data_IF_408214791238
#
_entry.id   IF_408214791238
#
_cell.length_a   1.000
_cell.length_b   1.000
_cell.length_c   1.000
_cell.angle_alpha   90.00
_cell.angle_beta   90.00
_cell.angle_gamma   90.00
#
_symmetry.space_group_name_H-M   'P 1'
#
loop_
_entity.id
_entity.type
_entity.pdbx_description
1 polymer ?
#
# COMPACT_ATOMS: atom_id res chain seq x y z
N UNK A 1 -6.05 -5.27 -33.17
CA UNK A 1 -7.50 -5.01 -32.77
C UNK A 1 -8.55 -6.07 -33.60
N UNK A 2 -8.43 -6.21 -34.92
CA UNK A 2 -9.45 -6.67 -35.73
C UNK A 2 -9.50 -8.17 -35.52
N UNK A 3 -8.18 -8.73 -35.05
CA UNK A 3 -8.36 -10.52 -34.79
C UNK A 3 -9.00 -10.79 -33.46
N UNK A 4 -8.69 -9.46 -32.05
CA UNK A 4 -9.79 -9.86 -30.92
C UNK A 4 -11.37 -9.99 -30.80
N UNK A 5 -11.75 -9.00 -32.28
CA UNK A 5 -13.56 -8.76 -32.38
C UNK A 5 -13.98 -10.26 -33.21
N UNK A 6 -12.96 -11.16 -33.62
CA UNK A 6 -13.19 -12.09 -34.24
C UNK A 6 -12.94 -13.36 -33.04
N UNK A 7 -12.67 -13.25 -32.06
CA UNK A 7 -12.82 -14.30 -30.80
C UNK A 7 -13.06 -13.85 -29.58
N UNK A 8 -14.35 -14.04 -29.44
CA UNK A 8 -15.10 -13.44 -28.81
C UNK A 8 -15.58 -14.25 -27.53
N UNK A 9 -14.93 -15.86 -27.83
CA UNK A 9 -14.76 -16.96 -27.10
C UNK A 9 -13.41 -16.84 -26.21
N UNK A 10 -12.75 -15.93 -26.07
CA UNK A 10 -11.34 -16.14 -25.91
C UNK A 10 -11.03 -15.91 -24.31
N UNK A 11 -11.11 -16.63 -23.75
CA UNK A 11 -10.84 -17.32 -22.47
C UNK A 11 -9.45 -16.21 -21.23
N UNK A 12 -8.18 -16.48 -22.16
CA UNK A 12 -6.81 -16.13 -22.03
C UNK A 12 -6.56 -15.05 -23.10
N UNK A 13 -5.91 -13.72 -22.64
CA UNK A 13 -5.21 -12.80 -23.02
C UNK A 13 -4.00 -12.42 -22.41
N UNK A 14 -3.01 -12.94 -23.20
CA UNK A 14 -1.50 -12.40 -22.97
C UNK A 14 -1.22 -11.48 -23.77
N UNK A 15 -0.29 -10.30 -24.13
CA UNK A 15 0.55 -9.30 -24.43
C UNK A 15 1.82 -8.98 -23.23
N UNK A 16 2.81 -9.74 -24.32
CA UNK A 16 4.14 -9.03 -24.20
C UNK A 16 4.65 -8.30 -24.99
N UNK A 17 4.84 -7.13 -24.93
CA UNK A 17 5.84 -5.96 -25.67
C UNK A 17 5.34 -5.83 -27.22
N UNK A 18 4.39 -6.78 -27.15
CA UNK A 18 3.65 -6.68 -28.49
C UNK A 18 2.57 -5.29 -28.72
N UNK A 19 2.26 -4.45 -28.43
CA UNK A 19 1.05 -3.78 -28.24
C UNK A 19 1.67 -2.70 -29.29
N UNK A 20 0.89 -2.20 -30.39
CA UNK A 20 1.46 -1.06 -31.53
C UNK A 20 1.04 -0.11 -30.68
N UNK A 21 2.12 1.14 -30.60
CA UNK A 21 2.41 2.41 -30.44
C UNK A 21 0.87 3.31 -31.59
N UNK A 22 -0.14 3.63 -31.33
CA UNK A 22 -0.95 4.51 -32.07
C UNK A 22 0.03 5.63 -32.22
N UNK A 23 0.31 6.10 -33.04
CA UNK A 23 0.65 7.45 -34.04
C UNK A 23 0.02 8.15 -33.85
N UNK A 24 -0.21 9.27 -32.72
CA UNK A 24 -0.99 10.35 -32.86
C UNK A 24 -1.68 10.42 -30.94
N UNK A 25 -1.08 9.45 -30.61
CA UNK A 25 -1.74 9.16 -28.65
C UNK A 25 -1.57 10.28 -27.62
N UNK A 26 -1.41 11.65 -28.61
CA UNK A 26 -0.57 12.82 -28.19
C UNK A 26 -1.85 13.73 -27.47
N UNK A 27 -3.03 13.80 -27.74
CA UNK A 27 -3.91 15.10 -27.02
C UNK A 27 -5.55 14.76 -27.56
N UNK A 28 -6.06 13.67 -27.85
CA UNK A 28 -7.26 13.42 -28.25
C UNK A 28 -7.96 12.70 -27.00
N UNK A 29 -8.67 13.17 -26.29
CA UNK A 29 -9.82 12.78 -25.86
C UNK A 29 -10.74 12.01 -26.55
N UNK A 30 -10.94 11.63 -27.40
CA UNK A 30 -11.69 11.07 -28.41
C UNK A 30 -11.97 9.48 -27.74
N UNK A 31 -13.28 9.51 -27.72
CA UNK A 31 -13.66 8.06 -27.69
C UNK A 31 -13.64 6.98 -28.32
N UNK A 32 -12.84 5.58 -27.91
CA UNK A 32 -12.50 5.03 -28.74
C UNK A 32 -13.79 4.70 -29.99
N UNK A 33 -13.32 4.89 -30.98
CA UNK A 33 -14.83 4.07 -32.44
C UNK A 33 -15.69 2.57 -32.05
N UNK A 34 -14.22 2.18 -31.22
CA UNK A 34 -15.23 0.28 -31.09
C UNK A 34 -14.78 -0.05 -29.66
N UNK A 35 -15.52 -0.53 -28.92
CA UNK A 35 -15.40 -1.38 -27.80
C UNK A 35 -15.42 -2.93 -28.26
N UNK A 36 -14.56 -4.12 -28.06
CA UNK A 36 -14.54 -5.38 -28.14
C UNK A 36 -15.03 -5.73 -26.97
N UNK A 37 -15.93 -6.27 -26.82
CA UNK A 37 -16.76 -7.37 -25.77
C UNK A 37 -15.87 -9.08 -25.76
N UNK A 38 -15.39 -8.99 -24.89
CA UNK A 38 -14.39 -10.32 -24.32
C UNK A 38 -14.99 -10.31 -23.26
N UNK A 39 -16.62 -11.05 -23.38
CA UNK A 39 -17.21 -12.02 -22.37
C UNK A 39 -16.83 -12.96 -21.54
N UNK A 40 -15.84 -13.95 -22.18
CA UNK A 40 -15.46 -15.08 -21.47
C UNK A 40 -14.00 -14.98 -20.95
N UNK A 41 -13.40 -13.80 -21.22
CA UNK A 41 -11.96 -13.62 -20.62
C UNK A 41 -12.18 -13.58 -19.18
N UNK A 42 -10.86 -14.51 -18.29
CA UNK A 42 -10.95 -15.22 -17.50
C UNK A 42 -9.82 -14.65 -16.84
N UNK A 43 -8.75 -14.34 -17.76
CA UNK A 43 -7.44 -14.31 -17.83
C UNK A 43 -6.39 -13.23 -18.58
N UNK A 44 -5.77 -11.89 -18.45
CA UNK A 44 -5.17 -10.35 -19.05
C UNK A 44 -4.21 -10.71 -18.71
N UNK A 45 -3.01 -11.22 -19.13
CA UNK A 45 -1.58 -10.54 -19.01
C UNK A 45 -1.30 -9.76 -19.67
N UNK A 46 -0.56 -8.30 -19.55
CA UNK A 46 -0.03 -7.29 -20.24
C UNK A 46 1.21 -6.99 -19.60
N UNK A 47 2.11 -7.26 -20.09
CA UNK A 47 3.54 -6.32 -19.82
C UNK A 47 3.78 -5.34 -21.05
N UNK A 48 3.90 -4.57 -21.18
CA UNK A 48 4.17 -3.38 -21.78
C UNK A 48 4.51 -1.31 -21.21
N UNK A 49 4.26 -1.01 -21.87
CA UNK A 49 4.53 0.64 -21.59
C UNK A 49 3.35 1.35 -21.24
N UNK A 50 3.60 2.05 -20.23
CA UNK A 50 1.76 2.96 -19.70
C UNK A 50 1.02 3.15 -20.62
N UNK A 51 1.25 4.00 -21.37
CA UNK A 51 0.69 4.59 -22.84
C UNK A 51 0.00 3.45 -23.47
N UNK A 52 0.90 2.26 -23.94
CA UNK A 52 0.44 1.09 -24.86
C UNK A 52 -0.60 0.06 -23.98
N UNK A 53 -0.39 -0.14 -22.72
CA UNK A 53 -1.77 -0.54 -21.57
C UNK A 53 -3.02 -0.12 -21.54
N UNK A 54 -2.95 1.45 -21.38
CA UNK A 54 -4.02 2.30 -21.48
C UNK A 54 -4.43 2.30 -22.96
N UNK A 55 -3.69 2.33 -23.72
CA UNK A 55 -4.65 2.12 -25.29
C UNK A 55 -5.54 1.04 -25.72
N UNK A 56 -4.50 0.03 -25.09
CA UNK A 56 -5.36 -1.64 -25.54
C UNK A 56 -6.51 -1.32 -24.36
N UNK A 57 -6.19 -1.02 -22.97
CA UNK A 57 -7.91 -1.69 -22.43
C UNK A 57 -9.00 -0.25 -22.27
N UNK A 58 -8.73 0.47 -23.08
CA UNK A 58 -9.70 1.80 -23.07
C UNK A 58 -10.39 1.00 -24.45
N UNK A 59 -10.06 -0.39 -25.27
CA UNK A 59 -10.73 -0.41 -26.67
C UNK A 59 -11.60 -2.28 -26.32
N UNK A 60 -10.99 -2.63 -25.17
CA UNK A 60 -11.81 -3.97 -24.37
C UNK A 60 -12.60 -4.11 -23.63
N UNK A 61 -13.21 -4.84 -23.16
CA UNK A 61 -14.53 -5.27 -22.07
C UNK A 61 -13.47 -5.96 -21.60
N UNK A 62 -13.94 -5.94 -19.76
CA UNK A 62 -13.42 -6.89 -19.27
C UNK A 62 -14.35 -7.56 -18.09
N UNK A 63 -14.42 -8.44 -18.12
CA UNK A 63 -15.30 -8.92 -16.72
C UNK A 63 -14.83 -8.92 -15.90
N UNK A 64 -15.80 -8.82 -14.83
CA UNK A 64 -15.40 -8.66 -13.44
C UNK A 64 -14.91 -9.67 -12.70
N UNK A 65 -15.03 -10.88 -13.11
CA UNK A 65 -14.40 -12.12 -12.69
C UNK A 65 -13.27 -12.12 -13.51
N UNK A 66 -12.78 -11.67 -14.18
CA UNK A 66 -10.94 -11.80 -14.85
C UNK A 66 -10.37 -11.39 -14.00
N UNK A 67 -9.51 -12.35 -14.12
CA UNK A 67 -7.53 -12.26 -13.21
C UNK A 67 -6.95 -11.13 -13.93
N UNK A 68 -6.34 -10.56 -13.66
CA UNK A 68 -5.54 -9.62 -13.75
C UNK A 68 -4.39 -9.32 -13.55
N UNK A 69 -3.69 -9.76 -14.67
CA UNK A 69 -1.71 -9.69 -14.45
C UNK A 69 -1.40 -7.73 -15.30
N UNK A 70 -0.97 -6.98 -14.69
CA UNK A 70 0.04 -6.14 -15.34
C UNK A 70 1.21 -5.86 -14.94
N UNK A 71 2.10 -5.61 -15.94
CA UNK A 71 3.45 -5.52 -15.64
C UNK A 71 3.32 -4.20 -17.03
N UNK A 72 3.46 -2.89 -16.05
CA UNK A 72 3.79 -1.84 -16.74
C UNK A 72 4.76 -0.88 -16.63
N UNK A 73 5.65 -0.16 -17.21
CA UNK A 73 6.90 0.48 -17.32
C UNK A 73 6.13 2.01 -17.65
N UNK A 74 6.68 2.99 -16.66
CA UNK A 74 6.70 4.37 -16.88
C UNK A 74 7.81 4.59 -18.25
N UNK A 75 7.16 5.64 -19.12
CA UNK A 75 8.40 6.45 -19.69
C UNK A 75 8.80 7.58 -19.36
N UNK A 76 9.52 8.12 -20.11
CA UNK A 76 9.73 9.69 -19.40
C UNK A 76 8.32 10.69 -19.18
N UNK A 77 7.78 10.53 -20.49
CA UNK A 77 6.36 11.61 -20.66
C UNK A 77 5.37 11.53 -19.57
N UNK A 78 5.44 9.96 -19.32
CA UNK A 78 4.50 8.94 -18.12
C UNK A 78 4.62 9.63 -16.61
N UNK A 79 6.04 9.44 -16.84
CA UNK A 79 6.99 9.48 -15.56
C UNK A 79 6.05 8.44 -14.27
N UNK A 80 5.65 8.53 -13.27
CA UNK A 80 4.95 8.13 -12.78
C UNK A 80 3.79 7.86 -12.37
N UNK A 81 2.83 8.32 -13.02
CA UNK A 81 1.32 8.85 -13.01
C UNK A 81 0.93 7.19 -14.16
N UNK A 82 0.27 6.87 -13.37
CA UNK A 82 -0.34 5.53 -13.65
C UNK A 82 -1.67 5.66 -13.62
N UNK A 83 -2.46 6.94 -13.13
CA UNK A 83 -3.66 6.77 -13.01
C UNK A 83 -4.74 6.29 -14.29
N UNK A 84 -4.09 6.13 -15.93
CA UNK A 84 -4.62 5.57 -16.76
C UNK A 84 -4.93 3.94 -16.50
N UNK A 85 -4.20 3.27 -15.61
CA UNK A 85 -4.34 1.90 -15.68
C UNK A 85 -4.97 1.97 -14.43
N UNK A 86 -5.05 2.58 -13.49
CA UNK A 86 -6.13 2.44 -12.56
C UNK A 86 -7.26 2.41 -12.94
N UNK A 87 -8.30 3.13 -13.52
CA UNK A 87 -8.87 2.92 -14.36
C UNK A 87 -9.70 1.95 -14.61
N UNK A 88 -8.83 0.86 -15.40
CA UNK A 88 -9.00 -0.41 -15.42
C UNK A 88 -9.59 -1.26 -14.43
N UNK A 89 -8.48 -1.30 -13.35
CA UNK A 89 -9.14 -1.58 -12.22
C UNK A 89 -10.70 -1.40 -11.59
N UNK A 90 -10.75 0.11 -11.53
CA UNK A 90 -11.63 0.70 -10.96
C UNK A 90 -12.82 0.49 -11.37
N UNK A 91 -13.14 0.61 -13.15
CA UNK A 91 -14.28 -0.03 -13.82
C UNK A 91 -14.02 -0.72 -14.83
N UNK A 92 -14.88 -1.77 -14.40
CA UNK A 92 -14.79 -3.50 -15.60
C UNK A 92 -15.48 -2.44 -16.09
N UNK A 93 -15.35 -2.11 -17.53
CA UNK A 93 -16.19 -1.76 -18.35
C UNK A 93 -16.77 -3.24 -19.04
N UNK A 94 -17.52 -3.95 -18.31
CA UNK A 94 -18.39 -5.24 -18.42
C UNK A 94 -19.39 -5.40 -19.06
N UNK A 95 -20.53 -4.16 -19.60
CA UNK A 95 -21.18 -3.79 -19.60
C UNK A 95 -21.99 -2.76 -20.31
N UNK A 96 -22.46 -2.85 -21.96
CA UNK A 96 -23.54 -1.83 -22.31
C UNK A 96 -24.81 -2.39 -21.88
N UNK A 97 -24.61 -2.05 -20.36
CA UNK A 97 -26.10 -1.87 -19.76
C UNK A 97 -26.73 -0.52 -19.81
N UNK A 98 -27.29 -0.46 -20.87
CA UNK A 98 -28.42 1.09 -20.34
C UNK A 98 -28.60 1.16 -19.02
N UNK A 99 -28.24 2.10 -18.66
CA UNK A 99 -28.51 2.90 -17.21
C UNK A 99 -30.05 2.62 -16.98
N UNK A 100 -31.09 2.48 -17.50
CA UNK A 100 -32.18 1.86 -16.78
C UNK A 100 -32.89 0.86 -16.55
N UNK A 101 -31.84 -0.14 -16.56
CA UNK A 101 -31.90 -1.13 -15.89
C UNK A 101 -30.90 -1.68 -14.94
N UNK A 102 -31.31 -0.89 -13.62
CA UNK A 102 -30.48 -0.97 -12.58
C UNK A 102 -30.44 -2.31 -11.97
N UNK A 103 -30.85 -3.08 -12.18
CA UNK A 103 -31.61 -4.76 -11.45
C UNK A 103 -30.18 -5.22 -11.66
N UNK A 104 -29.10 -5.45 -10.56
CA UNK A 104 -27.71 -6.23 -10.65
C UNK A 104 -26.77 -6.48 -11.29
N UNK A 105 -26.52 -5.18 -11.27
CA UNK A 105 -24.69 -5.16 -11.81
C UNK A 105 -24.31 -6.21 -11.12
N UNK A 106 -23.18 -7.24 -11.76
CA UNK A 106 -22.42 -8.67 -10.79
C UNK A 106 -21.19 -7.47 -10.63
N UNK A 107 -21.21 -7.20 -8.99
CA UNK A 107 -19.79 -6.58 -8.12
C UNK A 107 -18.89 -7.34 -8.30
N UNK A 108 -17.80 -6.79 -8.84
CA UNK A 108 -16.67 -6.92 -8.96
C UNK A 108 -16.23 -8.20 -7.32
N UNK A 109 -15.10 -8.97 -7.75
CA UNK A 109 -14.92 -10.02 -6.63
C UNK A 109 -13.88 -9.23 -6.02
N UNK A 110 -14.53 -8.65 -4.69
CA UNK A 110 -13.80 -8.31 -3.28
C UNK A 110 -12.78 -8.55 -2.74
N UNK A 111 -11.73 -8.07 -2.52
CA UNK A 111 -10.22 -7.95 -2.20
C UNK A 111 -10.30 -8.01 -1.15
N UNK A 112 -9.59 -9.20 -0.08
CA UNK A 112 -9.74 -9.68 0.77
C UNK A 112 -8.28 -9.37 1.87
N UNK A 113 -7.29 -10.10 0.78
CA UNK A 113 -5.90 -9.77 1.15
C UNK A 113 -4.84 -8.79 -0.24
N UNK A 114 -4.41 -7.57 0.54
CA UNK A 114 -3.69 -6.79 -0.48
C UNK A 114 -2.07 -6.73 0.62
N UNK A 115 -1.36 -7.16 -0.77
CA UNK A 115 -0.01 -6.77 -0.38
C UNK A 115 0.47 -5.91 -1.60
N UNK A 116 0.97 -4.68 -0.89
CA UNK A 116 1.71 -3.80 -1.87
C UNK A 116 3.35 -3.68 -1.10
N UNK A 117 4.21 -4.01 -2.34
CA UNK A 117 5.54 -3.93 -1.33
C UNK A 117 6.33 -3.08 -2.54
N UNK A 118 7.31 -2.32 -1.89
CA UNK A 118 7.80 -1.46 -2.88
C UNK A 118 9.46 -2.22 -2.80
N UNK A 119 9.63 -2.66 -4.04
CA UNK A 119 11.16 -2.98 -4.79
C UNK A 119 11.64 -1.70 -5.54
N UNK A 120 12.75 -1.63 -4.27
CA UNK A 120 13.24 -0.34 -4.61
C UNK A 120 14.71 -0.18 -5.48
N UNK A 121 14.91 0.26 -6.32
CA UNK A 121 14.41 1.80 -6.22
C UNK A 121 13.30 2.10 -7.15
N UNK A 122 13.09 1.60 -8.01
CA UNK A 122 11.99 1.81 -9.29
C UNK A 122 10.87 0.84 -9.46
N UNK A 123 10.18 0.22 -8.70
CA UNK A 123 9.40 -0.40 -8.68
C UNK A 123 8.32 -0.61 -7.46
N UNK A 124 6.69 -0.93 -8.40
CA UNK A 124 5.82 -1.20 -7.10
C UNK A 124 5.51 -2.45 -7.50
N UNK A 125 5.19 -3.52 -6.88
CA UNK A 125 4.55 -4.62 -6.87
C UNK A 125 3.20 -4.69 -5.94
N UNK A 126 2.09 -4.73 -6.69
CA UNK A 126 0.43 -5.18 -6.04
C UNK A 126 0.02 -6.31 -6.19
N UNK A 127 0.06 -7.12 -5.18
CA UNK A 127 -1.17 -8.26 -5.16
C UNK A 127 -2.62 -8.07 -4.28
N UNK A 128 -3.28 -8.86 -5.55
CA UNK A 128 -4.90 -8.75 -4.30
C UNK A 128 -5.62 -9.94 -4.64
N UNK A 129 -6.26 -10.76 -3.68
CA UNK A 129 -6.53 -11.90 -3.25
C UNK A 129 -7.78 -11.78 -3.09
N UNK A 130 -8.98 -12.76 -3.73
CA UNK A 130 -10.64 -12.55 -2.96
C UNK A 130 -10.78 -13.59 -2.33
N UNK A 131 -10.43 -14.30 -2.28
CA UNK A 131 -9.86 -15.72 -1.13
C UNK A 131 -9.23 -15.21 0.18
N UNK A 132 -9.95 -15.16 0.81
CA UNK A 132 -8.94 -15.34 2.40
C UNK A 132 -7.82 -16.70 2.45
N UNK A 133 -6.82 -16.02 2.17
CA UNK A 133 -5.66 -17.21 2.42
C UNK A 133 -6.02 -17.72 3.78
N UNK A 134 -5.93 -19.02 4.11
CA UNK A 134 -5.54 -19.55 5.04
C UNK A 134 -4.34 -18.80 6.05
N UNK A 135 -4.23 -18.51 7.45
CA UNK A 135 -3.18 -17.64 7.45
C UNK A 135 -1.81 -18.48 8.15
N UNK A 136 -1.72 -19.61 7.51
CA UNK A 136 -0.52 -20.22 6.94
C UNK A 136 0.54 -19.35 6.32
N UNK A 137 0.99 -18.81 6.30
CA UNK A 137 2.21 -17.70 5.89
C UNK A 137 2.87 -18.97 4.52
N UNK A 138 3.12 -19.70 5.16
CA UNK A 138 3.53 -20.60 3.87
C UNK A 138 2.56 -21.09 2.38
N UNK A 139 1.15 -21.21 3.11
CA UNK A 139 0.74 -21.39 1.86
C UNK A 139 0.09 -20.04 0.67
N UNK A 140 0.69 -19.25 1.21
CA UNK A 140 0.11 -17.68 0.28
C UNK A 140 1.05 -17.74 -0.61
N UNK A 141 2.23 -18.56 -0.53
CA UNK A 141 3.14 -18.59 -2.13
C UNK A 141 2.51 -19.60 -3.13
N UNK A 142 1.23 -20.25 -2.74
CA UNK A 142 0.95 -21.45 -4.12
C UNK A 142 -0.06 -21.08 -4.23
N UNK A 143 -1.00 -19.80 -3.95
CA UNK A 143 -2.29 -19.02 -4.87
C UNK A 143 -1.60 -18.05 -5.33
N UNK A 144 -2.34 -18.54 -6.89
CA UNK A 144 -2.09 -16.93 -7.91
C UNK A 144 -3.27 -16.02 -7.70
N UNK A 145 -2.38 -14.40 -7.64
CA UNK A 145 -3.53 -13.51 -7.11
C UNK A 145 -4.62 -13.26 -8.10
N UNK A 146 -5.34 -12.36 -7.49
CA UNK A 146 -6.44 -12.33 -8.89
C UNK A 146 -6.71 -11.06 -9.27
N UNK A 147 -5.44 -10.37 -8.81
CA UNK A 147 -5.14 -8.64 -9.20
C UNK A 147 -3.66 -8.75 -8.65
N UNK A 148 -2.75 -8.86 -9.98
CA UNK A 148 -1.24 -8.41 -10.04
C UNK A 148 -0.96 -7.56 -10.46
N UNK A 149 -0.35 -6.53 -10.11
CA UNK A 149 0.84 -5.17 -10.60
C UNK A 149 2.00 -5.38 -10.82
N UNK A 150 2.72 -5.06 -11.74
CA UNK A 150 4.07 -4.50 -11.14
C UNK A 150 4.26 -3.59 -12.09
N UNK A 151 4.32 -2.11 -11.62
CA UNK A 151 5.45 -0.75 -12.07
C UNK A 151 5.66 -0.50 -11.58
N UNK A 152 6.84 -0.60 -12.57
CA UNK A 152 8.07 0.19 -12.68
C UNK A 152 8.51 1.64 -13.79
N UNK A 153 9.08 2.43 -12.92
CA UNK A 153 9.22 3.80 -13.70
C UNK A 153 10.95 4.24 -13.35
N UNK A 154 11.42 4.87 -14.32
CA UNK A 154 12.52 5.61 -14.58
C UNK A 154 12.59 6.61 -12.96
N UNK A 155 13.99 6.12 -12.77
CA UNK A 155 14.34 6.40 -11.38
C UNK A 155 14.45 8.03 -11.02
N UNK A 156 13.19 8.82 -10.90
CA UNK A 156 13.37 10.50 -10.22
C UNK A 156 13.25 10.38 -9.21
N UNK A 157 13.79 11.77 -8.19
CA UNK A 157 13.39 12.33 -7.14
C UNK A 157 12.43 12.59 -6.57
N UNK A 158 11.98 13.27 -7.58
CA UNK A 158 10.34 13.77 -7.69
C UNK A 158 9.14 12.58 -7.31
N UNK A 159 10.05 10.99 -7.58
CA UNK A 159 8.55 10.08 -7.59
C UNK A 159 8.02 10.08 -6.27
N UNK A 160 6.80 9.99 -5.55
CA UNK A 160 6.45 10.02 -4.47
C UNK A 160 5.45 8.38 -4.58
N UNK A 161 6.28 7.32 -4.20
CA UNK A 161 6.05 6.26 -4.18
C UNK A 161 4.40 6.16 -3.74
N UNK A 162 4.58 6.80 -2.43
CA UNK A 162 2.92 6.99 -1.68
C UNK A 162 1.79 7.73 -2.43
N UNK A 163 2.12 8.50 -3.60
CA UNK A 163 0.81 8.88 -4.06
C UNK A 163 0.59 7.49 -4.92
N UNK A 164 1.31 6.58 -5.61
CA UNK A 164 0.70 5.66 -6.62
C UNK A 164 0.39 4.99 -6.00
N UNK A 165 0.73 4.15 -4.68
CA UNK A 165 0.08 3.22 -4.12
C UNK A 165 -1.23 3.55 -3.53
N UNK A 166 -1.30 4.59 -2.66
CA UNK A 166 -2.62 5.58 -2.91
C UNK A 166 -3.24 5.18 -3.94
N UNK A 167 -3.16 5.55 -5.23
CA UNK A 167 -3.81 5.62 -6.53
C UNK A 167 -4.12 4.01 -6.50
N UNK A 168 -3.54 3.38 -6.55
CA UNK A 168 -4.00 2.15 -6.32
C UNK A 168 -4.47 2.10 -5.61
N UNK A 169 -4.60 1.78 -4.31
CA UNK A 169 -5.60 1.41 -3.14
C UNK A 169 -6.66 2.11 -3.24
N UNK A 170 -7.00 3.37 -3.66
CA UNK A 170 -8.46 3.74 -4.10
C UNK A 170 -8.93 2.95 -5.46
N UNK A 171 -8.26 2.43 -6.42
CA UNK A 171 -8.19 1.73 -7.45
C UNK A 171 -9.16 0.64 -7.53
N UNK A 172 -8.37 -0.09 -6.08
CA UNK A 172 -9.01 -1.53 -5.80
C UNK A 172 -10.20 -1.19 -4.70
N UNK A 173 -11.89 -2.75 -4.80
CA UNK A 173 -12.11 -2.94 -4.05
C UNK A 173 -12.37 -3.26 -3.03
N UNK A 174 -11.59 -2.28 -1.98
CA UNK A 174 -10.73 -2.64 -1.12
C UNK A 174 -11.73 -2.83 0.36
N UNK A 175 -13.15 -2.50 0.39
CA UNK A 175 -14.24 -2.20 1.26
C UNK A 175 -14.49 -3.73 2.09
N UNK A 176 -13.49 -4.66 1.77
CA UNK A 176 -13.74 -6.16 2.25
C UNK A 176 -12.13 -6.68 2.91
N UNK A 177 -11.54 -5.96 3.39
CA UNK A 177 -10.30 -5.87 3.19
C UNK A 177 -10.23 -6.77 4.27
N UNK A 178 -9.06 -7.75 4.47
CA UNK A 178 -8.94 -8.39 5.95
C UNK A 178 -7.81 -8.10 6.59
N UNK A 179 -6.90 -8.69 5.38
CA UNK A 179 -5.46 -8.40 5.51
C UNK A 179 -4.70 -7.54 4.66
N UNK A 180 -3.82 -6.68 5.18
CA UNK A 180 -3.01 -5.43 4.68
C UNK A 180 -1.35 -6.00 4.74
N UNK A 181 -1.00 -6.01 3.85
CA UNK A 181 0.42 -6.16 4.02
C UNK A 181 1.15 -5.23 2.92
N UNK A 182 2.20 -4.46 3.48
CA UNK A 182 2.90 -2.73 3.47
C UNK A 182 4.39 -3.40 3.93
N UNK A 183 4.68 -3.60 2.46
CA UNK A 183 6.49 -3.89 2.80
C UNK A 183 7.31 -2.70 2.05
N UNK A 184 8.03 -2.30 3.26
CA UNK A 184 9.04 -1.09 2.73
C UNK A 184 8.73 0.33 1.38
N UNK A 185 7.19 0.33 1.82
CA UNK A 185 6.53 1.37 1.56
C UNK A 185 6.69 2.56 1.24
N UNK A 186 7.97 4.12 1.48
CA UNK A 186 8.18 4.98 2.01
C UNK A 186 7.24 5.86 1.66
N UNK A 187 7.03 6.97 2.80
CA UNK A 187 6.30 8.12 2.42
C UNK A 187 4.94 8.21 2.69
N UNK A 188 4.07 6.75 2.78
CA UNK A 188 3.17 6.81 3.78
C UNK A 188 2.88 7.85 4.95
N UNK A 189 2.03 8.63 4.58
CA UNK A 189 1.41 10.14 5.73
C UNK A 189 0.32 9.07 7.00
N UNK A 190 0.20 9.40 7.55
CA UNK A 190 -0.56 9.12 8.48
C UNK A 190 -1.87 9.29 8.05
N UNK A 191 -1.82 10.54 7.35
CA UNK A 191 -3.43 11.17 6.87
C UNK A 191 -3.74 9.87 5.59
N UNK A 192 -2.97 9.53 4.67
CA UNK A 192 -3.07 8.55 4.50
C UNK A 192 -3.81 7.11 4.45
N UNK A 193 -2.67 7.03 5.63
CA UNK A 193 -3.28 5.47 6.59
C UNK A 193 -4.98 5.60 6.84
N UNK A 194 -5.18 6.74 7.49
CA UNK A 194 -6.10 6.93 8.17
C UNK A 194 -7.51 6.93 7.37
N UNK A 195 -7.55 7.48 6.07
CA UNK A 195 -8.43 7.95 4.62
C UNK A 195 -8.58 6.30 4.08
N UNK A 196 -7.19 5.79 3.67
CA UNK A 196 -7.53 4.53 3.23
C UNK A 196 -7.94 3.47 3.85
N UNK A 197 -7.45 3.41 5.03
CA UNK A 197 -7.57 2.10 5.54
C UNK A 197 -8.20 2.04 7.21
N UNK A 198 -8.05 3.23 7.71
CA UNK A 198 -8.55 3.35 9.22
C UNK A 198 -9.81 2.89 9.48
N UNK A 199 -11.01 3.52 8.54
CA UNK A 199 -12.13 2.64 8.48
C UNK A 199 -12.78 1.76 7.98
N UNK A 200 -11.80 0.52 7.56
CA UNK A 200 -12.28 -0.96 6.75
C UNK A 200 -12.71 -1.42 7.83
N UNK A 201 -14.17 -1.74 7.68
CA UNK A 201 -15.13 -2.66 8.90
C UNK A 201 -14.59 -4.07 9.19
N UNK A 202 -13.73 -4.67 8.05
CA UNK A 202 -13.23 -6.13 8.06
C UNK A 202 -11.95 -5.94 8.55
N UNK A 203 -10.94 -5.04 8.64
CA UNK A 203 -9.66 -4.97 8.47
C UNK A 203 -9.32 -5.54 9.65
N UNK A 204 -8.49 -6.50 10.08
CA UNK A 204 -8.32 -6.93 11.24
C UNK A 204 -6.84 -7.45 11.54
N UNK A 205 -5.91 -7.99 10.06
CA UNK A 205 -4.92 -8.65 10.50
C UNK A 205 -4.01 -7.23 9.62
N UNK A 206 -3.06 -6.83 10.04
CA UNK A 206 -2.14 -5.68 8.93
C UNK A 206 -0.23 -6.05 9.41
N UNK A 207 0.38 -6.09 8.33
CA UNK A 207 1.57 -6.13 8.19
C UNK A 207 2.53 -5.09 7.69
N UNK A 208 3.21 -4.38 8.61
CA UNK A 208 3.94 -3.40 8.01
C UNK A 208 5.49 -3.92 8.06
N UNK A 209 6.10 -3.32 6.77
CA UNK A 209 7.57 -3.71 7.05
C UNK A 209 8.43 -2.26 6.72
N UNK A 210 9.47 -1.75 7.45
CA UNK A 210 10.35 -0.49 7.12
C UNK A 210 9.58 0.81 7.93
N UNK A 211 10.02 1.71 7.26
CA UNK A 211 9.96 3.18 7.14
C UNK A 211 8.58 3.57 7.55
N UNK A 212 7.69 2.41 7.02
CA UNK A 212 5.86 2.64 7.09
C UNK A 212 5.61 2.42 8.31
N UNK A 213 6.39 1.53 9.14
CA UNK A 213 5.68 1.44 11.11
C UNK A 213 5.04 2.39 11.33
N UNK A 214 6.93 3.42 11.70
CA UNK A 214 6.37 4.54 11.91
C UNK A 214 4.95 5.52 11.87
N UNK A 215 5.11 6.23 10.64
CA UNK A 215 3.93 6.29 10.16
C UNK A 215 2.51 5.63 10.59
N UNK A 216 2.24 4.80 10.42
CA UNK A 216 1.57 3.68 10.71
C UNK A 216 1.23 3.80 12.67
N UNK A 217 2.12 3.75 13.13
CA UNK A 217 1.86 3.72 14.51
C UNK A 217 1.23 5.14 14.57
N UNK A 218 2.19 6.22 14.58
CA UNK A 218 1.40 7.08 14.48
C UNK A 218 0.02 7.48 14.01
N UNK A 219 -0.43 6.57 12.97
CA UNK A 219 -2.10 7.18 12.81
C UNK A 219 -2.89 6.12 13.56
N UNK A 220 -2.58 5.05 14.55
CA UNK A 220 -3.33 4.24 15.05
C UNK A 220 -3.98 5.07 16.50
N UNK A 221 -2.65 6.03 16.60
CA UNK A 221 -3.15 6.61 17.66
C UNK A 221 -3.91 8.02 17.27
N UNK A 222 -4.14 8.27 16.25
CA UNK A 222 -4.86 9.24 16.15
C UNK A 222 -6.14 9.47 16.06
N UNK A 223 -6.73 10.84 17.27
CA UNK A 223 -8.50 10.42 17.43
C UNK A 223 -9.10 11.02 16.28
N UNK A 224 -9.96 10.44 16.05
CA UNK A 224 -11.61 10.80 14.75
C UNK A 224 -11.62 11.92 15.85
N UNK A 225 -11.52 13.12 14.95
CA UNK A 225 -12.28 14.20 15.43
C UNK A 225 -13.61 14.45 14.27
N UNK A 226 -14.94 14.10 15.58
CA UNK A 226 -16.06 13.96 14.78
C UNK A 226 -16.72 15.37 14.37
N UNK A 227 -15.94 16.16 14.52
CA UNK A 227 -16.42 17.94 14.09
C UNK A 227 -15.97 17.20 12.13
N UNK A 228 -15.82 16.86 11.71
CA UNK A 228 -15.76 16.28 9.93
C UNK A 228 -17.14 15.71 9.56
N UNK A 229 -17.89 14.99 10.39
CA UNK A 229 -19.21 14.67 9.90
C UNK A 229 -20.79 15.19 9.63
N UNK A 230 -20.33 16.93 9.83
CA UNK A 230 -21.62 17.97 9.79
C UNK A 230 -21.62 18.23 8.05
N UNK A 231 -22.47 17.27 7.75
CA UNK A 231 -22.90 17.60 6.38
C UNK A 231 -23.08 18.76 5.77
N UNK A 232 -22.41 18.87 4.59
CA UNK A 232 -23.00 20.71 3.96
C UNK A 232 -23.53 20.85 3.79
N UNK A 233 -24.94 19.88 3.63
CA UNK A 233 -26.19 20.06 2.85
C UNK A 233 -27.62 20.04 3.94
N UNK A 234 -27.67 21.37 4.13
CA UNK A 234 -29.26 21.76 5.25
C UNK A 234 -29.38 22.73 5.12
N UNK A 235 -30.13 23.76 4.48
CA UNK A 235 -30.79 24.56 4.22
C UNK A 235 -31.72 24.86 5.36
N UNK A 236 -31.61 25.90 5.82
CA UNK A 236 -32.11 27.06 6.86
C UNK A 236 -33.70 26.54 6.90
N UNK A 237 -33.83 25.34 7.66
CA UNK A 237 -34.62 24.39 8.55
C UNK A 237 -35.01 24.87 10.22
N UNK A 238 -36.13 25.84 10.83
CA UNK A 238 -36.32 26.37 12.07
C UNK A 238 -35.52 25.26 13.16
N UNK A 239 -34.85 25.93 14.04
CA UNK A 239 -33.96 25.02 14.66
C UNK A 239 -35.11 24.66 16.23
N UNK A 240 -36.09 23.53 16.29
CA UNK A 240 -36.50 22.89 17.36
C UNK A 240 -35.41 22.78 18.64
N UNK A 241 -35.75 23.50 19.58
CA UNK A 241 -34.40 23.58 20.60
C UNK A 241 -34.60 22.22 21.88
N UNK A 242 -34.67 21.02 21.91
CA UNK A 242 -35.29 19.49 22.02
C UNK A 242 -33.90 18.75 22.30
N UNK A 243 -33.33 18.72 23.20
CA UNK A 243 -32.68 18.31 24.15
C UNK A 243 -32.27 16.35 23.52
N UNK A 244 -31.44 16.62 22.97
CA UNK A 244 -30.34 15.71 22.07
C UNK A 244 -29.12 15.55 23.44
N UNK A 245 -29.83 14.33 24.18
CA UNK A 245 -28.85 13.37 25.20
C UNK A 245 -27.52 13.76 24.27
N UNK A 246 -26.16 14.21 24.72
CA UNK A 246 -25.02 13.85 24.91
C UNK A 246 -24.82 12.56 25.05
N UNK A 247 -25.53 11.73 24.16
CA UNK A 247 -24.37 9.85 24.36
C UNK A 247 -23.01 10.73 24.55
N UNK A 248 -22.52 10.42 25.74
CA UNK A 248 -21.34 10.11 25.90
C UNK A 248 -20.58 9.22 24.61
N UNK A 249 -20.26 9.57 23.42
CA UNK A 249 -19.87 8.48 22.54
C UNK A 249 -18.00 8.71 22.65
N UNK A 250 -17.74 7.96 23.01
CA UNK A 250 -16.11 7.61 23.26
C UNK A 250 -15.92 7.50 21.82
N UNK A 251 -14.50 8.53 21.55
CA UNK A 251 -14.18 8.60 20.33
C UNK A 251 -13.87 7.48 19.68
N UNK A 252 -13.98 7.24 18.28
CA UNK A 252 -13.95 6.50 17.35
C UNK A 252 -12.82 5.72 17.34
N UNK A 253 -11.82 5.10 17.31
CA UNK A 253 -10.75 4.77 17.56
C UNK A 253 -10.65 4.47 16.06
N UNK A 254 -9.00 4.52 14.99
CA UNK A 254 -8.92 4.42 13.67
C UNK A 254 -8.67 3.17 14.03
N UNK A 255 -9.06 1.93 12.77
CA UNK A 255 -8.68 0.77 12.78
C UNK A 255 -9.44 -0.69 14.05
N UNK A 256 -10.63 -0.30 13.97
CA UNK A 256 -11.55 -0.78 15.50
C UNK A 256 -11.43 -2.10 15.14
N UNK A 257 -11.29 -2.62 13.76
CA UNK A 257 -11.04 -3.97 14.13
C UNK A 257 -10.10 -4.83 13.99
N UNK A 258 -9.08 -3.53 14.02
CA UNK A 258 -7.57 -4.48 14.04
C UNK A 258 -7.37 -5.56 15.37
N UNK A 259 -7.18 -6.22 15.09
CA UNK A 259 -6.58 -7.99 16.11
C UNK A 259 -5.36 -8.51 16.56
N UNK A 260 -4.40 -8.75 14.57
CA UNK A 260 -3.33 -8.68 14.59
C UNK A 260 -2.56 -7.84 14.03
N UNK A 261 -1.35 -7.70 14.37
CA UNK A 261 -0.29 -6.17 13.89
C UNK A 261 1.19 -6.94 13.68
N UNK A 262 1.73 -7.00 12.77
CA UNK A 262 3.14 -7.14 12.26
C UNK A 262 3.88 -5.95 12.10
N UNK A 263 4.85 -6.66 12.91
CA UNK A 263 6.03 -4.93 12.18
C UNK A 263 7.08 -5.55 12.31
N UNK A 264 8.12 -5.36 10.24
CA UNK A 264 8.85 -6.29 10.31
C UNK A 264 10.29 -5.55 9.59
N UNK A 265 11.25 -5.56 10.20
CA UNK A 265 12.17 -4.32 9.68
C UNK A 265 12.19 -3.20 9.88
N UNK A 266 11.41 -2.86 11.30
CA UNK A 266 11.19 -1.76 11.62
C UNK A 266 12.74 -0.92 12.63
N UNK A 267 12.94 0.36 12.98
CA UNK A 267 14.01 0.50 13.57
C UNK A 267 13.10 1.54 14.30
N UNK A 268 13.78 1.26 16.10
CA UNK A 268 13.07 1.57 17.06
C UNK A 268 13.74 2.89 17.90
N UNK A 269 14.99 3.25 16.69
CA UNK A 269 15.92 4.08 17.35
C UNK A 269 15.22 5.51 17.37
N UNK A 270 15.98 6.52 18.35
CA UNK A 270 15.81 7.71 18.75
C UNK A 270 16.37 8.85 17.95
N UNK A 271 15.99 8.75 16.85
CA UNK A 271 16.58 10.19 15.70
C UNK A 271 16.20 11.38 16.48
N UNK A 272 14.77 11.68 16.48
CA UNK A 272 14.29 13.06 16.69
C UNK A 272 13.98 13.06 18.54
N UNK A 273 14.21 14.23 19.21
CA UNK A 273 14.07 14.36 20.68
C UNK A 273 12.64 14.42 20.77
N UNK A 274 11.61 14.53 19.62
CA UNK A 274 10.03 14.79 20.47
C UNK A 274 9.16 13.35 20.56
N UNK A 275 9.45 12.45 20.02
CA UNK A 275 9.26 11.06 20.26
C UNK A 275 9.80 9.98 19.89
N UNK A 276 10.46 8.90 21.07
CA UNK A 276 10.78 7.37 20.98
C UNK A 276 9.54 6.36 20.08
N UNK A 277 10.08 6.00 18.99
CA UNK A 277 9.07 4.76 18.10
C UNK A 277 8.43 4.01 19.67
N UNK A 278 9.25 3.35 19.82
CA UNK A 278 8.86 2.13 20.90
C UNK A 278 7.72 2.94 21.95
N UNK A 279 7.85 4.34 23.07
CA UNK A 279 6.80 4.77 23.88
C UNK A 279 5.32 5.25 22.57
N UNK A 280 5.39 5.74 21.40
CA UNK A 280 4.81 6.14 20.76
C UNK A 280 3.72 4.46 20.36
N UNK A 281 4.36 3.23 20.17
CA UNK A 281 3.66 1.97 19.99
C UNK A 281 3.05 1.50 21.33
N UNK A 282 3.86 1.56 22.11
CA UNK A 282 3.36 1.23 23.78
C UNK A 282 2.16 1.82 24.26
N UNK A 283 2.40 3.77 24.09
CA UNK A 283 1.27 4.77 24.65
C UNK A 283 0.06 3.85 23.42
N UNK A 284 0.27 3.70 22.10
CA UNK A 284 -1.25 3.35 21.35
C UNK A 284 -1.78 1.99 22.15
N UNK A 285 -1.18 1.50 22.02
CA UNK A 285 -1.93 -0.10 22.64
C UNK A 285 -2.15 0.20 23.85
N UNK A 286 -1.70 0.98 24.65
CA UNK A 286 -2.59 1.04 26.06
C UNK A 286 -3.96 1.90 26.05
N UNK A 287 -3.74 2.69 25.39
CA UNK A 287 -5.01 4.06 24.66
C UNK A 287 -5.65 2.92 24.24
N UNK A 288 -5.97 1.94 23.18
CA UNK A 288 -6.70 0.85 22.73
C UNK A 288 -7.10 0.18 23.33
N UNK A 289 -6.54 -0.42 24.38
CA UNK A 289 -7.45 -0.95 25.10
C UNK A 289 -7.86 -0.95 26.31
N UNK A 290 -7.84 0.70 26.86
CA UNK A 290 -9.12 1.31 27.12
C UNK A 290 -9.84 1.46 26.99
N UNK A 291 -10.21 1.72 25.87
CA UNK A 291 -11.24 2.13 24.17
C UNK A 291 -11.94 0.69 24.04
N UNK A 292 -11.31 -0.63 24.09
CA UNK A 292 -11.65 -1.98 24.12
C UNK A 292 -11.58 -2.02 22.46
N UNK A 293 -10.74 -1.93 21.85
CA UNK A 293 -9.77 -2.21 20.48
C UNK A 293 -8.78 -2.55 20.49
N UNK A 294 -8.89 -3.98 21.39
CA UNK A 294 -7.39 -4.12 21.76
C UNK A 294 -7.16 -5.29 20.56
N UNK A 295 -5.84 -4.93 20.29
CA UNK A 295 -4.44 -5.65 19.83
C UNK A 295 -4.28 -6.85 20.28
N UNK A 296 -5.15 -8.43 19.98
CA UNK A 296 -4.79 -9.66 20.65
C UNK A 296 -3.31 -10.60 20.22
N UNK A 297 -2.73 -9.77 18.81
CA UNK A 297 -1.76 -10.38 18.14
C UNK A 297 -0.52 -9.50 18.07
N UNK A 298 0.79 -9.74 18.73
CA UNK A 298 1.86 -8.18 18.32
C UNK A 298 2.76 -9.38 17.61
N UNK A 299 3.67 -9.30 16.54
CA UNK A 299 4.61 -9.98 15.67
C UNK A 299 6.07 -8.82 16.18
N UNK A 300 6.85 -9.25 15.95
CA UNK A 300 8.31 -8.04 15.92
C UNK A 300 9.15 -8.72 15.19
N UNK A 301 9.36 -8.83 14.12
CA UNK A 301 9.98 -9.32 13.12
C UNK A 301 11.29 -8.72 12.63
N UNK A 302 12.63 -8.94 12.94
CA UNK A 302 13.87 -8.15 11.88
C UNK A 302 14.40 -6.62 12.73
N UNK A 303 13.43 -6.67 13.65
CA UNK A 303 13.34 -5.13 14.06
C UNK A 303 14.42 -4.38 15.18
N UNK A 304 14.91 -3.27 14.64
CA UNK A 304 16.55 -2.91 15.34
C UNK A 304 15.88 -1.75 16.36
N UNK A 305 16.72 -2.05 17.54
CA UNK A 305 17.09 -0.61 18.24
C UNK A 305 15.90 -1.15 19.40
N UNK A 306 15.57 -2.55 19.58
CA UNK A 306 14.49 -3.09 20.48
C UNK A 306 15.22 -3.83 21.14
N UNK A 307 14.70 -3.70 22.76
CA UNK A 307 15.85 -4.48 24.03
C UNK A 307 14.50 -5.66 24.60
N UNK A 308 14.92 -6.70 25.24
CA UNK A 308 14.13 -7.79 25.64
C UNK A 308 13.30 -6.89 26.96
N UNK A 309 13.98 -6.03 27.46
CA UNK A 309 12.87 -4.99 28.71
C UNK A 309 11.97 -4.33 27.55
N UNK A 310 12.20 -3.82 27.01
CA UNK A 310 11.18 -3.47 25.72
C UNK A 310 9.68 -4.19 25.41
N UNK A 311 10.16 -5.49 24.80
CA UNK A 311 9.20 -6.44 24.76
C UNK A 311 8.90 -6.91 25.67
N UNK A 312 9.27 -7.21 27.00
CA UNK A 312 8.28 -7.43 28.24
C UNK A 312 7.26 -6.44 28.51
N UNK A 313 7.54 -4.87 28.40
CA UNK A 313 7.02 -4.36 28.51
C UNK A 313 5.31 -4.32 27.65
N UNK A 314 5.61 -4.96 26.46
CA UNK A 314 4.28 -4.95 25.20
C UNK A 314 3.96 -6.31 25.92
N UNK A 315 4.34 -7.41 26.41
CA UNK A 315 3.91 -8.86 27.35
C UNK A 315 2.51 -8.79 28.01
N UNK A 316 2.94 -6.82 28.57
CA UNK A 316 1.73 -6.67 29.52
C UNK A 316 0.23 -5.72 29.22
N UNK A 317 0.80 -5.70 28.31
CA UNK A 317 -0.23 -4.86 27.10
C UNK A 317 -1.05 -5.89 26.13
N UNK A 318 -0.19 -6.25 25.69
CA UNK A 318 -1.02 -7.17 24.24
C UNK A 318 -0.52 -9.05 25.10
N UNK A 319 -1.84 -9.45 24.40
CA UNK A 319 -2.24 -10.70 24.86
C UNK A 319 -0.91 -12.17 24.51
N UNK A 320 -1.03 -11.75 23.18
CA UNK A 320 0.24 -12.10 22.31
C UNK A 320 0.97 -11.62 22.05
N UNK A 321 2.39 -11.91 22.12
CA UNK A 321 4.06 -10.86 21.71
C UNK A 321 4.66 -12.79 21.47
N UNK A 322 5.16 -12.32 20.05
CA UNK A 322 5.82 -13.06 19.56
C UNK A 322 6.96 -11.94 18.56
N UNK A 323 8.19 -12.25 19.31
CA UNK A 323 9.45 -11.67 18.60
C UNK A 323 10.13 -12.57 18.76
N UNK A 324 11.53 -12.39 17.73
CA UNK A 324 12.36 -13.48 16.76
C UNK A 324 13.63 -13.13 18.14
N UNK A 325 13.91 -12.66 19.13
CA UNK A 325 14.89 -12.49 20.28
C UNK A 325 15.90 -12.05 19.36
N UNK A 326 16.10 -11.41 18.65
CA UNK A 326 16.80 -10.55 17.58
C UNK A 326 17.34 -9.18 18.24
N UNK A 327 18.25 -8.56 18.69
CA UNK A 327 18.81 -7.35 19.47
C UNK A 327 19.63 -6.91 17.95
N UNK A 328 19.29 -5.93 17.45
CA UNK A 328 19.93 -5.16 16.19
C UNK A 328 19.91 -3.67 16.45
N UNK A 329 21.46 -3.47 15.74
CA UNK A 329 21.51 -1.82 15.82
C UNK A 329 22.50 -1.08 16.92
N UNK A 330 23.14 -2.12 17.54
CA UNK A 330 24.24 -1.21 18.68
C UNK A 330 25.33 -1.38 18.19
N UNK A 331 26.37 -0.88 17.90
CA UNK A 331 27.71 -0.54 17.27
C UNK A 331 27.90 -0.42 18.77
N UNK A 332 29.19 -1.64 19.13
CA UNK A 332 29.66 -1.92 20.05
C UNK A 332 30.68 -1.14 19.60
N UNK A 333 31.14 -0.70 18.51
CA UNK A 333 32.35 -0.26 18.18
C UNK A 333 32.54 1.76 18.81
N UNK A 334 32.22 1.70 20.31
CA UNK A 334 32.97 2.47 21.20
C UNK A 334 34.16 1.78 21.63
N UNK A 335 34.94 1.45 20.93
CA UNK A 335 35.76 0.91 21.13
C UNK A 335 36.81 2.11 20.78
N UNK A 336 37.19 2.97 22.28
CA UNK A 336 38.03 3.98 22.91
C UNK A 336 39.36 3.42 21.73
N UNK A 337 39.56 3.59 20.98
CA UNK A 337 40.83 3.73 20.67
C UNK A 337 41.61 5.46 20.74
N UNK A 338 42.04 4.65 22.44
CA UNK A 338 42.30 6.30 22.85
C UNK A 338 43.84 6.66 22.14
N UNK A 339 43.48 7.84 21.72
CA UNK A 339 44.51 8.74 21.11
C UNK A 339 45.06 9.11 22.68
N UNK A 340 45.87 8.52 22.75
CA UNK A 340 47.31 8.38 23.15
C UNK A 340 48.36 8.76 22.62
N UNK A 341 48.96 9.78 22.09
CA UNK A 341 50.32 10.26 22.33
C UNK A 341 50.36 9.37 20.32
N UNK A 342 50.44 10.14 19.29
CA UNK A 342 51.52 10.05 18.03
C UNK A 342 51.27 11.10 17.76
N UNK A 343 52.40 12.40 17.89
CA UNK A 343 52.44 13.66 17.80
C UNK A 343 52.87 13.94 16.19
N UNK A 344 52.36 14.83 15.83
CA UNK A 344 53.10 16.25 14.85
C UNK A 344 53.86 15.65 13.57
N UNK A 345 52.67 15.27 12.38
CA UNK A 345 53.47 15.56 11.25
C UNK A 345 52.44 16.05 10.60
N UNK A 346 53.07 17.52 9.98
CA UNK A 346 52.81 18.34 9.19
C UNK A 346 53.19 18.08 7.73
N UNK A 347 52.46 17.56 6.73
CA UNK A 347 53.24 17.88 5.63
C UNK A 347 51.65 17.65 4.25
N UNK A 348 51.53 18.31 3.08
CA UNK A 348 51.71 18.08 2.11
C UNK A 348 50.84 17.99 1.83
N UNK A 349 49.81 19.13 0.64
CA UNK A 349 48.61 18.70 0.34
C UNK A 349 48.84 17.28 -1.23
N UNK A 350 47.54 17.63 -1.44
CA UNK A 350 47.12 16.68 -2.69
C UNK A 350 45.63 16.68 -2.76
N UNK A 351 45.50 17.23 -3.96
CA UNK A 351 44.25 16.98 -4.46
C UNK A 351 43.50 16.10 -4.94
N UNK A 352 42.09 15.50 -4.60
CA UNK A 352 41.64 14.50 -4.78
C UNK A 352 40.27 14.88 -5.59
N UNK A 353 40.21 14.32 -6.74
CA UNK A 353 39.37 13.99 -7.88
C UNK A 353 38.55 12.95 -7.28
N UNK A 354 37.02 13.72 -7.11
CA UNK A 354 35.85 12.63 -6.38
C UNK A 354 35.33 11.44 -7.81
N UNK A 355 35.88 10.17 -7.31
CA UNK A 355 35.59 9.05 -7.94
C UNK A 355 34.29 8.60 -7.38
N UNK A 356 33.25 8.82 -7.82
CA UNK A 356 31.78 8.16 -7.24
C UNK A 356 31.99 6.91 -7.14
N UNK A 357 32.45 6.10 -6.10
CA UNK A 357 31.78 4.42 -6.66
C UNK A 357 30.70 4.12 -5.47
N UNK A 358 29.87 4.06 -6.58
CA UNK A 358 28.56 3.57 -6.00
C UNK A 358 28.21 2.16 -5.56
N UNK A 359 27.46 2.22 -3.61
CA UNK A 359 27.70 0.78 -3.06
C UNK A 359 26.78 -0.54 -3.45
N UNK A 360 27.86 -1.87 -3.62
CA UNK A 360 26.99 -2.32 -3.94
C UNK A 360 26.37 -3.46 -2.97
N UNK A 361 24.74 -3.15 -3.28
CA UNK A 361 24.20 -3.88 -2.82
C UNK A 361 24.33 -5.19 -2.94
N UNK A 362 23.85 -6.47 -1.81
CA UNK A 362 24.00 -7.58 -2.34
C UNK A 362 22.49 -7.99 -2.06
N UNK A 363 21.75 -8.29 -2.83
CA UNK A 363 20.29 -9.51 -2.85
C UNK A 363 20.46 -10.24 -2.18
N UNK A 364 19.05 -10.71 -1.12
CA UNK A 364 19.52 -12.31 -0.65
C UNK A 364 18.48 -12.95 -1.88
#
# INVERSE_FOLDING_TARGET
MAALERMPALEVLDFQDALPLSPGAGTSDSLPDRLIDLAQLAYLAIASTVPECVNLVRRISIPASTRIYLSCSGTEATGNDFSGIMKIISNPRGASYHAEDNVGMPERKTIRVLHVQHEAPVSLVVHGWTNPLLPSEAHVRTTMPDIQLNLSWHYSPQTKVDVIATTICKAIPIAHLRSLRLSHVTGITKRTWTNTFGFLPKLHSVHIAGESARTFIAALREEVSMEAQVSPGGMLGVKRPGLRRRRSAVPAVNFPHLKSLTIEDASFEEHAPVSNPFDNLQNCLMERSERKADIQELHLRECSHLYEENVDRLREIVAEVDWDEVEQGFSDDESVYGYDDMGGYIFGGYNYEYSLRLPMFRCR
#
